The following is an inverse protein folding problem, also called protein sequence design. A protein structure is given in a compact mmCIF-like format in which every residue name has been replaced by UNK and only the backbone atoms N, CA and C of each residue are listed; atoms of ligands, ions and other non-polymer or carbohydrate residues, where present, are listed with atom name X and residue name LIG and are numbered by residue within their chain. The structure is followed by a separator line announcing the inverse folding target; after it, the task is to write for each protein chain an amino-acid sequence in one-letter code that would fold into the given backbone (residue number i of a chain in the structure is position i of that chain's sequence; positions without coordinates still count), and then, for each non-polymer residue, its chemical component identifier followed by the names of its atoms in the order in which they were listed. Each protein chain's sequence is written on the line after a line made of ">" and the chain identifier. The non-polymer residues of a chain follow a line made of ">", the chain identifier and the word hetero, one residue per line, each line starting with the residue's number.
data_IF_283083976249
#
_entry.id   IF_283083976249
#
_cell.length_a   1.000
_cell.length_b   1.000
_cell.length_c   1.000
_cell.angle_alpha   90.00
_cell.angle_beta   90.00
_cell.angle_gamma   90.00
#
_symmetry.space_group_name_H-M   'P 1'
#
loop_
_entity.id
_entity.type
_entity.pdbx_description
1 polymer ?
#
# COMPACT_ATOMS: atom_id res chain seq x y z
N UNK A 1 -42.44 38.41 -43.85
CA UNK A 1 -43.31 38.58 -43.16
C UNK A 1 -42.64 38.12 -42.07
N UNK A 2 -42.93 38.89 -40.49
CA UNK A 2 -42.15 38.44 -39.15
C UNK A 2 -43.16 38.11 -38.67
N UNK A 3 -42.95 36.91 -37.63
CA UNK A 3 -43.30 37.14 -36.52
C UNK A 3 -43.23 35.24 -36.03
N UNK A 4 -41.95 35.05 -34.74
CA UNK A 4 -41.92 35.48 -33.29
C UNK A 4 -42.99 34.20 -32.76
N UNK A 5 -42.67 33.34 -31.91
CA UNK A 5 -42.78 32.35 -30.48
C UNK A 5 -41.62 31.51 -29.70
N UNK A 6 -40.77 32.16 -29.27
CA UNK A 6 -40.88 32.26 -27.72
C UNK A 6 -40.56 30.83 -27.33
N UNK A 7 -39.59 31.07 -26.20
CA UNK A 7 -38.96 29.76 -25.34
C UNK A 7 -40.15 29.40 -24.50
N UNK A 8 -39.96 27.76 -24.11
CA UNK A 8 -40.12 27.61 -22.72
C UNK A 8 -39.30 26.55 -22.59
N UNK A 9 -37.70 27.22 -21.52
CA UNK A 9 -37.07 25.66 -20.84
C UNK A 9 -38.00 25.27 -19.84
N UNK A 10 -38.15 24.26 -19.52
CA UNK A 10 -38.94 23.79 -18.47
C UNK A 10 -37.72 22.77 -17.88
N UNK A 11 -37.13 23.58 -16.74
CA UNK A 11 -36.43 22.54 -15.95
C UNK A 11 -37.22 21.53 -15.42
N UNK A 12 -37.12 20.86 -14.98
CA UNK A 12 -38.27 20.00 -13.46
C UNK A 12 -36.53 19.61 -12.64
N UNK A 13 -36.88 20.17 -11.47
CA UNK A 13 -35.49 19.88 -10.47
C UNK A 13 -36.19 19.07 -9.65
N UNK A 14 -35.59 17.53 -10.21
CA UNK A 14 -35.46 16.71 -8.93
C UNK A 14 -34.00 16.31 -7.83
N UNK A 15 -34.89 17.47 -7.02
CA UNK A 15 -33.81 17.43 -5.86
C UNK A 15 -34.08 15.68 -5.22
N UNK A 16 -32.91 15.08 -5.51
CA UNK A 16 -32.61 14.17 -4.34
C UNK A 16 -31.50 14.04 -3.68
N UNK A 17 -31.22 14.09 -2.53
CA UNK A 17 -30.76 14.32 -1.45
C UNK A 17 -28.88 14.27 -1.70
N UNK A 18 -28.28 15.02 -1.54
CA UNK A 18 -26.46 14.89 -1.25
C UNK A 18 -25.74 13.84 -1.59
N UNK A 19 -26.06 13.28 -2.78
CA UNK A 19 -24.99 12.55 -3.50
C UNK A 19 -23.81 12.68 -3.69
N UNK A 20 -22.66 12.82 -2.89
CA UNK A 20 -21.36 12.80 -3.45
C UNK A 20 -21.17 12.36 -4.04
N UNK A 21 -20.97 12.79 -5.63
CA UNK A 21 -20.57 11.32 -6.83
C UNK A 21 -18.97 11.25 -6.11
N UNK A 22 -18.64 10.10 -5.39
CA UNK A 22 -17.23 9.98 -5.71
C UNK A 22 -16.47 10.56 -6.65
N UNK A 23 -15.58 11.50 -6.59
CA UNK A 23 -14.92 11.64 -7.68
C UNK A 23 -13.84 10.45 -8.19
N UNK A 24 -13.70 10.13 -9.71
CA UNK A 24 -13.04 9.32 -10.57
C UNK A 24 -11.71 9.34 -9.88
N UNK A 25 -10.58 8.78 -9.58
CA UNK A 25 -9.20 8.72 -9.57
C UNK A 25 -8.33 9.73 -10.57
N UNK A 26 -7.41 10.66 -10.48
CA UNK A 26 -7.27 11.36 -11.69
C UNK A 26 -5.65 11.31 -12.03
N UNK A 27 -5.18 11.25 -12.82
CA UNK A 27 -2.92 11.47 -12.48
C UNK A 27 -3.04 13.01 -11.84
N UNK A 28 -2.06 12.60 -11.00
CA UNK A 28 -1.60 13.76 -10.61
C UNK A 28 -0.10 14.25 -10.91
N UNK A 29 0.59 12.80 -11.07
CA UNK A 29 1.62 12.51 -11.71
C UNK A 29 1.80 11.06 -12.62
N UNK A 30 2.60 11.39 -13.54
CA UNK A 30 3.15 10.46 -14.33
C UNK A 30 4.47 10.72 -14.79
N UNK A 31 5.40 9.53 -14.37
CA UNK A 31 7.13 9.87 -14.41
C UNK A 31 7.70 8.61 -14.56
N UNK A 32 9.07 8.40 -15.32
CA UNK A 32 10.20 7.53 -14.87
C UNK A 32 10.53 7.54 -13.75
N UNK A 33 11.75 7.08 -13.36
CA UNK A 33 12.49 7.15 -12.16
C UNK A 33 13.68 7.32 -12.56
N UNK A 34 14.74 7.13 -11.65
CA UNK A 34 15.88 7.13 -11.81
C UNK A 34 16.69 5.14 -11.46
N UNK A 35 15.62 4.79 -11.27
CA UNK A 35 15.89 3.18 -10.76
C UNK A 35 15.24 2.19 -12.27
N UNK A 36 16.42 1.60 -12.29
CA UNK A 36 16.18 0.91 -13.69
C UNK A 36 14.62 -0.33 -13.54
N UNK A 37 14.10 -0.78 -14.59
CA UNK A 37 13.29 -1.70 -14.31
C UNK A 37 13.49 -2.58 -13.10
N UNK A 38 12.32 -3.00 -12.43
CA UNK A 38 12.87 -3.74 -10.97
C UNK A 38 11.76 -4.79 -10.83
N UNK A 39 11.15 -5.16 -11.64
CA UNK A 39 10.62 -6.57 -12.00
C UNK A 39 11.43 -7.86 -11.27
N UNK A 40 10.67 -8.52 -10.32
CA UNK A 40 11.56 -10.07 -9.81
C UNK A 40 12.06 -9.35 -8.90
N UNK A 41 13.18 -8.58 -8.74
CA UNK A 41 14.06 -8.34 -7.61
C UNK A 41 13.43 -7.23 -6.42
N UNK A 42 12.93 -6.86 -6.78
CA UNK A 42 12.40 -5.36 -5.93
C UNK A 42 10.76 -5.11 -5.39
N UNK A 43 10.44 -4.82 -4.10
CA UNK A 43 9.48 -4.28 -3.59
C UNK A 43 9.40 -3.07 -3.83
N UNK A 44 8.41 -2.30 -4.19
CA UNK A 44 8.83 -0.78 -3.94
C UNK A 44 7.66 0.07 -3.31
N UNK A 45 7.87 0.41 -2.40
CA UNK A 45 7.09 1.02 -1.24
C UNK A 45 7.05 2.64 -1.52
N UNK A 46 6.01 3.57 -0.86
CA UNK A 46 6.18 4.85 -0.20
C UNK A 46 6.19 5.30 1.06
N UNK A 47 6.61 6.29 1.23
CA UNK A 47 6.66 6.87 2.39
C UNK A 47 7.66 8.26 2.68
N UNK A 48 7.68 9.21 3.53
CA UNK A 48 8.25 10.31 3.58
C UNK A 48 9.01 10.12 4.54
N UNK A 49 10.64 9.55 4.15
CA UNK A 49 11.92 9.31 4.32
C UNK A 49 12.56 10.30 4.62
N UNK A 50 12.59 11.43 4.45
CA UNK A 50 13.67 12.76 4.98
C UNK A 50 12.55 13.77 5.11
N UNK A 51 11.56 13.57 6.04
CA UNK A 51 10.63 14.51 6.59
C UNK A 51 10.74 16.03 5.66
N UNK A 52 10.11 15.79 4.47
CA UNK A 52 10.07 17.16 3.36
C UNK A 52 8.57 17.16 3.21
N UNK A 53 7.92 16.32 3.45
CA UNK A 53 6.64 15.74 3.57
C UNK A 53 5.79 15.79 2.09
N UNK A 54 6.68 15.48 0.87
CA UNK A 54 6.88 14.87 -0.19
C UNK A 54 6.91 13.20 0.45
N UNK A 55 6.12 12.37 -0.09
CA UNK A 55 6.56 11.19 -0.43
C UNK A 55 7.80 10.73 -1.21
N UNK A 56 8.59 9.96 -0.89
CA UNK A 56 9.49 9.09 -1.45
C UNK A 56 9.54 7.69 -2.04
N UNK A 57 10.22 7.54 -3.16
CA UNK A 57 9.56 6.05 -3.29
C UNK A 57 11.18 5.21 -2.41
N UNK A 58 10.80 4.49 -1.91
CA UNK A 58 11.74 3.25 -1.29
C UNK A 58 11.45 1.86 -1.85
N UNK A 59 12.64 1.46 -2.70
CA UNK A 59 12.85 0.68 -3.24
C UNK A 59 13.85 -0.50 -2.64
N UNK A 60 13.38 -1.63 -2.13
CA UNK A 60 13.88 -2.54 -1.20
C UNK A 60 13.95 -3.46 -2.82
N UNK A 61 15.53 -3.67 -2.78
CA UNK A 61 16.27 -5.13 -3.43
C UNK A 61 16.33 -6.38 -2.93
N UNK A 62 15.77 -7.53 -3.30
CA UNK A 62 15.65 -8.33 -2.44
C UNK A 62 16.64 -9.54 -2.73
N UNK A 63 17.00 -9.72 -3.92
CA UNK A 63 17.88 -10.66 -4.19
C UNK A 63 19.10 -9.96 -5.25
N UNK A 64 20.29 -10.97 -5.49
CA UNK A 64 21.20 -10.76 -6.54
C UNK A 64 21.79 -9.13 -6.36
N UNK A 65 21.90 -8.98 -4.95
CA UNK A 65 22.17 -7.94 -4.47
C UNK A 65 23.70 -7.76 -4.26
N UNK A 66 24.11 -6.05 -4.48
CA UNK A 66 26.15 -6.04 -4.75
C UNK A 66 26.52 -6.26 -3.03
N UNK A 67 25.84 -5.92 -2.21
CA UNK A 67 26.07 -6.42 -0.70
C UNK A 67 25.82 -7.61 -0.47
N UNK A 68 25.43 -8.48 -0.77
CA UNK A 68 25.08 -9.88 -0.17
C UNK A 68 24.07 -9.43 0.94
N UNK A 69 23.35 -8.61 0.74
CA UNK A 69 21.89 -8.39 1.66
C UNK A 69 21.30 -7.70 1.35
N UNK A 70 19.73 -7.74 1.53
CA UNK A 70 18.60 -6.85 1.33
C UNK A 70 19.16 -5.37 1.12
N UNK A 71 18.88 -5.06 0.00
CA UNK A 71 19.39 -3.24 -0.30
C UNK A 71 18.51 -2.18 -0.42
N UNK A 72 18.42 -0.94 0.45
CA UNK A 72 17.46 -0.16 0.28
C UNK A 72 17.87 1.02 -0.56
N UNK A 73 16.95 1.39 -1.54
CA UNK A 73 17.12 2.44 -2.60
C UNK A 73 16.31 3.60 -2.11
N UNK A 74 16.61 4.71 -1.89
CA UNK A 74 15.25 6.31 -1.55
C UNK A 74 15.66 6.77 -2.51
N UNK A 75 14.61 7.08 -3.26
CA UNK A 75 14.48 8.30 -4.46
C UNK A 75 13.47 9.10 -3.98
N UNK A 76 14.33 10.80 -4.34
CA UNK A 76 13.19 12.11 -3.76
C UNK A 76 12.06 12.16 -4.36
N UNK A 77 10.91 12.04 -3.54
CA UNK A 77 10.00 12.69 -3.88
C UNK A 77 9.82 14.18 -4.77
N UNK A 78 10.62 14.93 -3.55
CA UNK A 78 10.57 16.36 -4.19
C UNK A 78 11.44 16.53 -6.10
N UNK A 79 12.46 15.61 -6.12
CA UNK A 79 13.10 15.62 -7.19
C UNK A 79 12.11 14.65 -8.55
N UNK A 80 10.94 14.33 -8.22
CA UNK A 80 10.19 13.57 -8.67
C UNK A 80 10.82 12.36 -9.43
N UNK A 81 11.44 11.29 -7.82
CA UNK A 81 11.90 10.35 -7.87
C UNK A 81 13.19 10.10 -9.48
N UNK A 82 14.00 11.71 -9.56
CA UNK A 82 14.98 11.55 -9.58
C UNK A 82 16.53 11.35 -9.54
N UNK A 83 16.70 11.88 -8.49
CA UNK A 83 17.62 11.44 -6.90
C UNK A 83 17.53 10.66 -6.11
N UNK A 84 18.66 9.95 -5.53
CA UNK A 84 18.89 8.93 -4.86
C UNK A 84 19.32 9.94 -3.87
N UNK A 85 18.03 9.80 -2.51
CA UNK A 85 18.40 10.19 -1.36
C UNK A 85 19.43 8.93 -0.45
N UNK A 86 19.15 8.08 -0.62
CA UNK A 86 20.37 6.59 -0.03
C UNK A 86 20.15 5.53 -0.97
N UNK A 87 21.34 4.75 -0.43
CA UNK A 87 21.75 3.52 -1.46
C UNK A 87 22.32 2.85 -0.77
N UNK A 88 21.90 1.74 0.14
CA UNK A 88 22.73 1.01 1.03
C UNK A 88 21.96 -0.16 1.14
N UNK A 89 23.15 -1.26 1.80
CA UNK A 89 23.01 -3.07 2.27
C UNK A 89 22.27 -2.77 3.74
N UNK A 90 21.89 -4.07 3.73
CA UNK A 90 21.02 -3.81 5.47
C UNK A 90 21.84 -4.95 6.17
N UNK A 91 21.30 -4.68 7.54
CA UNK A 91 21.59 -5.75 8.83
C UNK A 91 20.87 -7.53 8.07
N UNK A 92 19.92 -7.28 7.48
CA UNK A 92 19.07 -8.36 6.62
C UNK A 92 19.80 -8.99 5.81
N UNK A 93 20.46 -10.49 5.51
CA UNK A 93 21.06 -10.73 4.48
C UNK A 93 19.76 -11.37 3.31
N UNK A 94 20.26 -11.45 1.82
CA UNK A 94 19.56 -11.81 0.76
C UNK A 94 18.26 -12.31 1.52
N UNK A 95 16.83 -11.23 1.09
CA UNK A 95 16.01 -11.88 1.59
C UNK A 95 14.49 -12.29 0.47
N UNK A 96 14.30 -13.23 -0.33
CA UNK A 96 13.46 -12.84 -1.52
C UNK A 96 12.03 -12.20 -1.33
N UNK A 97 11.68 -11.88 -2.36
CA UNK A 97 10.54 -11.93 -1.93
C UNK A 97 9.29 -12.79 -1.97
N UNK A 98 9.65 -14.33 -2.66
CA UNK A 98 8.79 -15.31 -2.34
C UNK A 98 8.66 -15.84 -0.73
N UNK A 99 9.85 -15.26 0.06
CA UNK A 99 9.24 -15.67 1.17
C UNK A 99 8.96 -14.41 2.12
N UNK A 100 9.75 -13.35 1.86
CA UNK A 100 9.59 -11.75 2.71
C UNK A 100 8.93 -11.15 2.54
N UNK A 101 7.78 -10.13 3.09
CA UNK A 101 7.22 -9.06 2.38
C UNK A 101 8.04 -7.55 3.15
N UNK A 102 7.69 -6.69 2.70
CA UNK A 102 8.41 -5.36 3.68
C UNK A 102 7.49 -4.26 3.44
N UNK A 103 7.79 -3.55 4.93
CA UNK A 103 6.76 -2.52 5.27
C UNK A 103 7.86 -1.31 5.86
N UNK A 104 7.22 0.01 6.16
CA UNK A 104 8.23 0.84 6.57
C UNK A 104 7.15 1.29 7.69
N UNK A 105 7.61 1.78 8.49
CA UNK A 105 6.88 2.51 9.75
C UNK A 105 7.71 2.95 10.80
N UNK A 106 7.34 4.35 11.57
CA UNK A 106 8.10 4.74 13.06
C UNK A 106 8.03 3.51 13.55
N UNK A 107 8.77 2.45 14.20
CA UNK A 107 8.29 1.38 15.02
C UNK A 107 8.96 1.70 16.49
N UNK A 108 10.13 2.67 16.58
CA UNK A 108 10.69 3.16 17.90
C UNK A 108 10.60 4.54 18.39
N UNK A 109 9.49 5.17 17.31
CA UNK A 109 9.70 6.60 17.53
C UNK A 109 10.37 7.73 17.30
N UNK A 110 11.30 7.73 16.88
CA UNK A 110 12.45 8.19 16.89
C UNK A 110 12.12 9.42 15.17
N UNK A 111 10.94 9.26 14.80
CA UNK A 111 10.82 9.78 13.69
C UNK A 111 11.03 8.93 12.70
N UNK A 112 11.97 7.95 12.14
CA UNK A 112 12.69 7.98 10.96
C UNK A 112 11.39 6.45 10.29
N UNK A 113 11.73 6.30 9.06
CA UNK A 113 11.08 5.08 8.89
C UNK A 113 11.83 3.73 9.19
N UNK A 114 11.73 3.10 9.79
CA UNK A 114 12.35 1.34 9.92
C UNK A 114 11.97 0.78 9.10
N UNK A 115 12.49 -0.33 8.51
CA UNK A 115 12.19 -1.63 7.72
C UNK A 115 11.27 -2.70 8.93
N UNK A 116 10.34 -3.22 8.50
CA UNK A 116 9.75 -4.55 8.74
C UNK A 116 9.63 -5.09 7.54
N UNK A 117 10.33 -6.23 7.72
CA UNK A 117 11.04 -7.60 7.12
C UNK A 117 9.98 -8.65 7.63
N UNK A 118 8.43 -9.11 7.20
CA UNK A 118 8.13 -10.13 7.34
C UNK A 118 8.59 -11.43 6.90
N UNK A 119 8.94 -12.38 7.63
CA UNK A 119 8.95 -13.73 6.77
C UNK A 119 8.35 -14.43 6.85
N UNK A 120 7.17 -14.92 5.89
CA UNK A 120 5.91 -15.64 5.34
C UNK A 120 6.23 -17.32 6.20
N UNK A 121 6.94 -18.04 5.80
CA UNK A 121 7.03 -19.19 5.94
C UNK A 121 8.83 -19.62 6.03
N UNK A 122 9.01 -21.01 6.15
CA UNK A 122 10.66 -21.85 6.88
C UNK A 122 11.37 -20.64 7.68
N UNK A 123 10.59 -20.42 9.08
CA UNK A 123 10.77 -19.66 10.01
C UNK A 123 11.64 -20.36 11.46
N UNK A 124 12.29 -20.32 11.89
CA UNK A 124 12.56 -20.43 13.41
C UNK A 124 12.08 -20.84 14.22
N UNK A 125 10.61 -20.30 14.34
CA UNK A 125 9.73 -20.16 14.87
C UNK A 125 8.25 -21.08 15.00
N UNK A 126 8.18 -21.48 13.56
CA UNK A 126 7.06 -22.17 13.10
C UNK A 126 5.99 -21.38 12.83
N UNK A 127 6.34 -20.11 12.76
CA UNK A 127 5.21 -18.91 12.89
C UNK A 127 5.67 -17.75 12.01
N UNK A 128 4.65 -17.00 11.50
CA UNK A 128 5.17 -15.90 10.89
C UNK A 128 6.52 -14.90 11.64
N UNK A 129 7.04 -14.33 11.06
CA UNK A 129 8.77 -13.85 11.84
C UNK A 129 8.86 -12.44 11.08
N UNK A 130 8.77 -11.66 12.39
CA UNK A 130 8.81 -10.37 12.14
C UNK A 130 10.06 -9.62 12.49
N UNK A 131 11.24 -8.63 11.55
CA UNK A 131 12.16 -9.01 11.73
C UNK A 131 12.75 -6.99 11.57
N UNK A 132 13.16 -6.52 12.50
CA UNK A 132 12.58 -4.58 11.93
C UNK A 132 14.08 -4.41 12.29
N UNK A 133 14.43 -3.10 11.29
CA UNK A 133 15.59 -2.42 11.13
C UNK A 133 16.00 -1.23 11.18
N UNK A 134 16.36 -0.79 12.09
CA UNK A 134 16.50 1.02 12.26
C UNK A 134 16.72 1.77 11.64
N UNK A 135 15.57 2.45 10.88
CA UNK A 135 15.84 3.45 9.94
C UNK A 135 17.36 4.50 10.07
N UNK A 136 17.18 4.98 11.66
CA UNK A 136 17.96 5.50 12.69
C UNK A 136 19.66 5.40 11.88
N UNK A 137 19.82 3.75 12.22
CA UNK A 137 20.98 3.20 11.83
C UNK A 137 21.83 3.08 10.56
N UNK A 138 20.76 3.80 9.39
CA UNK A 138 20.77 3.36 8.10
C UNK A 138 20.20 1.48 7.53
N UNK A 139 19.59 1.00 8.26
CA UNK A 139 18.91 -0.18 8.48
C UNK A 139 20.46 -1.13 8.99
N UNK A 140 21.31 -1.25 9.22
CA UNK A 140 22.19 -2.15 9.94
C UNK A 140 21.99 -2.94 11.33
N UNK A 141 21.13 -1.96 12.44
CA UNK A 141 20.75 -2.61 13.59
C UNK A 141 18.91 -3.46 13.30
N UNK A 142 18.91 -4.48 14.17
CA UNK A 142 17.58 -4.76 14.17
C UNK A 142 17.28 -4.14 15.39
N UNK A 143 15.96 -3.24 15.40
CA UNK A 143 14.95 -3.28 16.66
C UNK A 143 14.51 -4.58 17.30
N UNK A 144 14.08 -5.26 16.48
CA UNK A 144 13.23 -6.26 16.75
C UNK A 144 13.44 -7.66 16.08
N UNK A 145 13.26 -8.99 16.77
CA UNK A 145 13.24 -10.25 15.76
C UNK A 145 12.57 -10.93 15.93
N UNK A 146 11.34 -11.51 16.00
CA UNK A 146 10.39 -12.29 17.05
C UNK A 146 9.30 -13.00 15.61
N UNK A 147 8.98 -14.70 16.04
CA UNK A 147 8.10 -14.77 15.60
C UNK A 147 6.48 -14.34 16.35
N UNK A 148 5.30 -14.72 15.56
CA UNK A 148 4.13 -13.66 15.96
C UNK A 148 2.81 -14.64 16.36
N UNK A 149 1.98 -14.25 16.34
CA UNK A 149 0.51 -15.27 17.03
C UNK A 149 0.23 -15.65 15.73
N UNK A 150 0.80 -15.15 14.16
CA UNK A 150 0.14 -15.64 13.11
C UNK A 150 0.95 -16.62 12.77
N UNK A 151 0.42 -18.06 11.99
CA UNK A 151 1.19 -19.17 11.33
C UNK A 151 1.76 -18.44 10.46
N UNK A 152 2.77 -19.51 9.85
CA UNK A 152 3.35 -19.30 8.76
C UNK A 152 2.24 -19.51 7.62
N UNK A 153 3.04 -17.89 6.93
CA UNK A 153 2.07 -17.88 5.27
C UNK A 153 2.15 -18.06 4.56
N UNK A 154 1.80 -17.92 2.92
CA UNK A 154 2.17 -17.58 1.81
C UNK A 154 1.59 -16.57 0.98
N UNK A 155 1.88 -16.92 -0.27
CA UNK A 155 0.94 -16.26 -0.94
C UNK A 155 -0.22 -15.58 -1.23
N UNK A 156 -1.12 -16.63 -0.91
CA UNK A 156 -2.73 -15.88 -0.25
C UNK A 156 -2.95 -14.94 0.59
N UNK A 157 -1.64 -14.29 1.04
CA UNK A 157 -1.50 -13.85 2.32
C UNK A 157 -0.55 -11.92 1.51
N UNK A 158 -1.85 -10.69 2.00
CA UNK A 158 -0.99 -9.56 2.07
C UNK A 158 -0.73 -9.29 3.37
N UNK A 159 0.26 -8.35 3.59
CA UNK A 159 0.49 -7.50 4.57
C UNK A 159 0.50 -5.82 4.39
N UNK A 160 -0.02 -5.02 5.73
CA UNK A 160 0.04 -3.70 5.95
C UNK A 160 0.07 -3.33 6.99
N UNK A 161 0.84 -2.24 7.40
CA UNK A 161 0.64 -1.45 8.38
C UNK A 161 0.34 -0.38 8.88
N UNK A 162 -0.30 -0.41 10.01
CA UNK A 162 -0.91 1.06 10.58
C UNK A 162 -0.75 1.31 11.93
N UNK A 163 -1.64 1.87 12.73
CA UNK A 163 -2.11 1.89 14.43
C UNK A 163 -3.73 1.72 14.48
N UNK A 164 -4.09 0.61 15.33
CA UNK A 164 -5.21 0.15 14.92
C UNK A 164 -6.09 0.56 16.42
N UNK A 165 -5.09 0.70 17.64
CA UNK A 165 -5.49 0.30 18.50
C UNK A 165 -5.39 1.86 19.51
N UNK A 166 -4.53 2.94 19.03
CA UNK A 166 -3.88 3.80 18.83
C UNK A 166 -2.94 3.64 20.32
N UNK A 167 -2.28 2.80 19.90
CA UNK A 167 -0.86 2.49 20.76
C UNK A 167 0.32 3.07 20.33
N UNK A 168 1.71 3.59 20.95
CA UNK A 168 2.48 4.27 20.32
C UNK A 168 3.24 3.52 18.88
N UNK A 169 3.44 2.14 18.30
CA UNK A 169 4.08 1.23 17.76
C UNK A 169 3.01 0.62 16.81
N UNK A 170 3.55 0.39 15.54
CA UNK A 170 2.60 0.48 14.61
C UNK A 170 2.13 -1.67 14.67
N UNK A 171 1.01 -1.26 14.22
CA UNK A 171 0.61 -2.84 14.33
C UNK A 171 0.44 -3.45 12.50
N UNK A 172 0.55 -4.37 12.60
CA UNK A 172 0.56 -5.47 11.08
C UNK A 172 -0.78 -5.99 10.88
N UNK A 173 -0.84 -5.98 9.72
CA UNK A 173 -2.61 -6.06 8.73
C UNK A 173 -2.12 -7.00 8.24
N UNK A 174 -2.68 -8.66 8.31
CA UNK A 174 -2.38 -9.28 7.57
C UNK A 174 -3.47 -10.22 6.88
N UNK A 175 -3.79 -9.74 5.73
CA UNK A 175 -4.83 -10.16 4.73
C UNK A 175 -5.11 -11.25 4.04
N UNK A 176 -5.52 -12.43 4.73
CA UNK A 176 -5.87 -13.62 4.20
C UNK A 176 -6.90 -13.14 2.68
N UNK A 177 -6.38 -13.49 1.45
CA UNK A 177 -7.19 -13.46 0.47
C UNK A 177 -8.13 -14.41 0.23
N UNK A 178 -7.77 -15.73 0.43
CA UNK A 178 -8.77 -16.90 -0.36
C UNK A 178 -8.13 -17.87 0.81
N UNK A 179 -9.10 -18.75 0.93
CA UNK A 179 -9.09 -19.98 1.44
C UNK A 179 -9.03 -20.12 3.26
N UNK A 180 -10.36 -19.04 3.27
CA UNK A 180 -11.02 -18.25 4.36
C UNK A 180 -11.83 -18.91 5.34
N UNK A 181 -12.02 -18.77 6.67
CA UNK A 181 -13.15 -19.66 6.89
C UNK A 181 -14.62 -18.51 7.13
N UNK A 182 -14.32 -17.61 6.48
CA UNK A 182 -15.52 -16.19 6.68
C UNK A 182 -15.89 -16.59 5.26
N UNK A 183 -15.36 -16.87 4.44
CA UNK A 183 -15.50 -17.01 2.13
C UNK A 183 -15.42 -15.53 1.87
N UNK A 184 -14.83 -14.95 2.76
CA UNK A 184 -13.83 -13.18 2.44
C UNK A 184 -13.05 -13.51 2.75
N UNK A 185 -12.30 -11.68 2.12
CA UNK A 185 -11.46 -11.50 2.74
C UNK A 185 -10.76 -11.05 4.09
N UNK A 186 -10.11 -11.60 5.04
CA UNK A 186 -10.32 -11.96 6.03
C UNK A 186 -8.68 -11.04 6.67
N UNK A 187 -9.00 -10.17 7.85
CA UNK A 187 -7.94 -9.25 8.33
C UNK A 187 -7.54 -9.51 10.06
N UNK A 188 -6.14 -9.81 9.49
CA UNK A 188 -6.04 -10.36 11.48
C UNK A 188 -5.02 -9.13 11.57
N UNK A 189 -5.42 -8.57 12.52
CA UNK A 189 -4.26 -7.44 13.35
C UNK A 189 -3.44 -7.99 14.38
N UNK A 190 -2.15 -7.88 14.47
CA UNK A 190 -1.08 -8.33 15.08
C UNK A 190 -0.45 -6.99 15.73
N UNK A 191 -0.66 -6.60 17.35
CA UNK A 191 -0.65 -5.80 18.05
C UNK A 191 1.08 -5.52 17.84
N UNK A 192 1.24 -4.25 17.76
CA UNK A 192 2.56 -3.68 17.82
C UNK A 192 3.60 -3.79 19.43
N UNK A 193 2.47 -3.23 20.25
CA UNK A 193 3.21 -2.97 21.53
C UNK A 193 3.23 -4.44 22.44
N UNK A 194 2.52 -5.42 21.78
CA UNK A 194 2.71 -6.77 21.93
C UNK A 194 3.96 -7.75 21.55
N UNK A 195 4.79 -6.58 20.78
CA UNK A 195 5.99 -7.43 19.75
C UNK A 195 5.15 -8.46 18.90
N UNK A 196 4.03 -8.06 18.56
CA UNK A 196 2.84 -9.10 17.39
C UNK A 196 2.62 -10.78 18.13
N UNK A 197 2.66 -10.73 19.34
CA UNK A 197 2.35 -11.84 20.31
C UNK A 197 0.97 -11.60 20.30
N UNK A 198 0.01 -10.92 19.78
CA UNK A 198 -1.49 -11.11 19.93
C UNK A 198 -1.82 -10.48 18.88
N UNK A 199 -3.48 -11.03 18.66
CA UNK A 199 -4.22 -10.34 17.98
C UNK A 199 -5.13 -9.30 18.52
N UNK A 200 -5.36 -8.24 17.96
CA UNK A 200 -6.42 -6.80 18.35
C UNK A 200 -7.31 -7.20 17.87
N UNK A 201 -7.16 -8.08 16.65
CA UNK A 201 -8.76 -8.03 15.61
C UNK A 201 -8.23 -9.78 14.50
N UNK A 202 -9.10 -10.15 14.46
CA UNK A 202 -9.47 -11.25 13.62
C UNK A 202 -11.20 -10.89 12.50
N UNK A 203 -11.34 -10.49 11.65
CA UNK A 203 -12.52 -10.80 11.10
C UNK A 203 -12.69 -10.87 9.87
N UNK A 204 -13.60 -11.61 8.95
CA UNK A 204 -14.08 -11.77 7.55
C UNK A 204 -14.30 -9.96 7.29
N UNK A 205 -14.34 -9.64 6.10
CA UNK A 205 -14.65 -8.32 5.23
C UNK A 205 -15.90 -8.42 4.73
N UNK A 206 -16.64 -7.21 4.26
CA UNK A 206 -17.61 -6.77 2.99
C UNK A 206 -16.90 -7.30 1.87
N UNK A 207 -15.36 -7.32 1.82
CA UNK A 207 -14.87 -8.02 0.44
C UNK A 207 -14.87 -9.68 0.42
N UNK A 208 -15.05 -9.86 -0.87
CA UNK A 208 -15.63 -11.19 -1.01
C UNK A 208 -13.44 -12.27 -1.52
N UNK A 209 -13.72 -13.24 -0.56
CA UNK A 209 -12.15 -13.80 -1.22
C UNK A 209 -11.71 -13.25 -2.55
N UNK A 210 -10.45 -12.58 -2.90
CA UNK A 210 -9.77 -12.24 -3.41
C UNK A 210 -8.24 -13.22 -3.74
N UNK A 211 -7.49 -13.02 -4.87
CA UNK A 211 -6.42 -13.52 -5.72
C UNK A 211 -5.52 -12.63 -5.80
N UNK A 212 -4.40 -12.95 -7.30
CA UNK A 212 -3.31 -12.52 -7.50
C UNK A 212 -3.45 -11.34 -8.06
N UNK A 213 -4.59 -11.05 -8.88
CA UNK A 213 -5.26 -9.87 -9.29
C UNK A 213 -5.25 -8.81 -8.35
N UNK A 214 -5.46 -9.23 -7.15
CA UNK A 214 -5.38 -8.07 -5.80
C UNK A 214 -4.24 -7.66 -5.34
N UNK A 215 -4.12 -5.97 -5.32
CA UNK A 215 -2.93 -5.47 -4.30
C UNK A 215 -3.70 -5.29 -3.16
N UNK A 216 -3.10 -4.99 -1.91
CA UNK A 216 -3.71 -4.39 -0.94
C UNK A 216 -2.88 -3.10 0.35
N UNK A 217 -3.11 -2.14 0.47
CA UNK A 217 -2.58 -1.12 1.07
C UNK A 217 -3.82 -0.82 2.30
N UNK A 218 -3.38 -0.41 3.26
CA UNK A 218 -3.95 -0.30 4.55
C UNK A 218 -2.86 1.58 4.90
N UNK A 219 -4.53 2.05 5.36
CA UNK A 219 -4.07 3.35 5.59
C UNK A 219 -5.33 4.01 5.65
N UNK A 220 -5.52 5.19 6.53
CA UNK A 220 -6.82 6.19 6.69
C UNK A 220 -7.86 6.95 6.13
N UNK A 221 -8.18 6.55 5.01
CA UNK A 221 -8.10 7.24 3.73
C UNK A 221 -9.43 7.72 3.42
N UNK A 222 -10.70 8.07 4.76
CA UNK A 222 -11.49 8.76 4.82
C UNK A 222 -11.07 9.97 6.18
N UNK A 223 -10.04 9.89 6.62
CA UNK A 223 -9.71 11.04 7.97
C UNK A 223 -9.90 10.82 9.41
N UNK A 224 -11.06 9.69 9.97
CA UNK A 224 -11.24 9.30 10.73
C UNK A 224 -10.48 8.95 11.89
N UNK A 225 -9.26 8.20 11.75
CA UNK A 225 -7.92 7.82 12.61
C UNK A 225 -7.89 6.82 12.77
N UNK A 226 -8.66 6.25 12.09
CA UNK A 226 -8.87 4.45 12.07
C UNK A 226 -8.24 3.95 10.30
N UNK A 227 -7.04 3.27 10.58
CA UNK A 227 -6.51 2.43 9.18
C UNK A 227 -8.10 1.96 8.52
N UNK A 228 -8.33 2.16 7.46
CA UNK A 228 -8.86 1.35 6.20
C UNK A 228 -7.87 0.34 5.16
N UNK A 229 -8.94 -0.48 5.07
CA UNK A 229 -8.39 -1.73 4.04
C UNK A 229 -8.64 -1.00 2.33
N UNK A 230 -7.49 -0.78 1.65
CA UNK A 230 -7.19 -0.43 0.31
C UNK A 230 -7.43 -1.69 -0.50
N UNK A 231 -8.34 -2.28 -1.31
CA UNK A 231 -7.75 -3.36 -2.07
C UNK A 231 -8.03 -2.72 -3.44
N UNK A 232 -7.08 -2.92 -4.56
CA UNK A 232 -6.80 -2.65 -5.54
C UNK A 232 -6.79 -3.19 -6.49
N UNK A 233 -8.01 -3.94 -7.60
CA UNK A 233 -8.43 -4.59 -8.46
C UNK A 233 -7.73 -4.03 -9.91
N UNK A 234 -6.78 -5.29 -10.04
CA UNK A 234 -5.49 -4.69 -11.14
C UNK A 234 -6.36 -4.85 -12.56
N UNK A 235 -7.15 -6.41 -12.53
CA UNK A 235 -7.81 -6.57 -14.10
C UNK A 235 -8.68 -7.59 -13.68
N UNK A 236 -9.50 -7.69 -14.86
CA UNK A 236 -11.05 -8.90 -14.99
C UNK A 236 -12.27 -7.55 -13.97
N UNK A 237 -11.84 -6.65 -14.39
CA UNK A 237 -12.70 -5.56 -13.69
C UNK A 237 -14.21 -5.09 -14.21
N UNK A 238 -15.10 -4.38 -13.25
CA UNK A 238 -16.22 -4.29 -14.38
C UNK A 238 -16.17 -3.13 -14.88
N UNK A 239 -15.10 -1.97 -14.42
CA UNK A 239 -14.79 -0.74 -14.85
C UNK A 239 -14.12 -0.19 -16.13
N UNK A 240 -13.14 -1.78 -16.70
CA UNK A 240 -12.37 -1.71 -17.47
C UNK A 240 -11.30 -0.86 -17.49
N UNK A 241 -11.17 -0.85 -15.96
CA UNK A 241 -9.81 -0.12 -15.58
C UNK A 241 -9.41 -0.38 -14.55
N UNK A 242 -8.35 -0.29 -13.99
CA UNK A 242 -7.73 -0.51 -12.02
C UNK A 242 -9.25 -0.04 -11.31
N UNK A 243 -9.18 -1.15 -10.59
CA UNK A 243 -10.42 -0.06 -9.68
C UNK A 243 -9.73 -0.53 -8.08
N UNK A 244 -10.65 0.99 -7.53
CA UNK A 244 -10.35 0.73 -5.74
C UNK A 244 -11.33 0.52 -4.53
N UNK A 245 -11.16 -0.26 -3.67
CA UNK A 245 -12.42 -0.98 -3.34
C UNK A 245 -11.46 0.14 -1.31
N UNK A 246 -12.33 0.55 -1.04
CA UNK A 246 -12.25 0.82 0.66
C UNK A 246 -13.25 0.67 1.36
N UNK A 247 -12.92 -0.39 1.99
CA UNK A 247 -13.61 -0.80 3.98
C UNK A 247 -12.86 -0.14 4.37
N UNK A 248 -13.76 0.40 5.93
CA UNK A 248 -13.82 1.31 6.60
C UNK A 248 -13.30 0.69 7.91
N UNK A 249 -12.24 1.08 8.45
CA UNK A 249 -11.76 -0.07 9.54
C UNK A 249 -12.37 0.24 10.72
N UNK A 250 -13.57 1.77 10.59
CA UNK A 250 -14.31 2.37 12.04
C UNK A 250 -15.68 1.36 12.00
N UNK A 251 -15.72 0.54 11.04
CA UNK A 251 -16.75 -0.84 11.35
C UNK A 251 -16.15 -2.37 11.45
N UNK A 252 -14.86 -2.58 11.48
CA UNK A 252 -13.83 -3.47 11.59
C UNK A 252 -14.53 -3.75 9.69
N UNK A 253 -13.58 -3.41 8.96
CA UNK A 253 -13.98 -3.54 7.31
C UNK A 253 -15.42 -4.26 6.91
N UNK A 254 -16.52 -4.07 7.36
CA UNK A 254 -18.22 -4.38 7.02
C UNK A 254 -18.77 -3.30 5.93
N UNK A 255 -18.36 -2.40 5.66
CA UNK A 255 -18.69 -1.23 4.80
C UNK A 255 -17.77 -0.85 3.52
N UNK A 256 -18.17 -0.86 2.82
CA UNK A 256 -17.37 -0.32 1.49
C UNK A 256 -17.57 1.31 1.52
N UNK A 257 -16.66 2.05 1.59
CA UNK A 257 -17.04 3.55 1.15
C UNK A 257 -16.45 4.33 0.46
N UNK A 258 -15.87 3.44 -0.39
CA UNK A 258 -15.09 4.17 -2.19
C UNK A 258 -14.94 2.50 -2.74
N UNK A 259 -16.12 2.35 -3.88
CA UNK A 259 -15.67 1.56 -5.08
C UNK A 259 -15.73 1.71 -6.72
N UNK A 260 -14.62 2.16 -7.12
CA UNK A 260 -14.43 3.63 -8.46
C UNK A 260 -13.31 2.33 -9.27
N UNK A 261 -13.61 2.76 -10.74
CA UNK A 261 -12.67 2.56 -11.34
C UNK A 261 -11.47 3.71 -11.22
N UNK A 262 -10.50 3.96 -11.93
CA UNK A 262 -9.62 4.92 -11.88
C UNK A 262 -9.03 5.15 -13.26
N UNK A 263 -8.45 6.22 -13.50
CA UNK A 263 -7.73 6.56 -14.69
C UNK A 263 -6.34 5.42 -15.49
N UNK A 264 -6.12 4.86 -14.51
CA UNK A 264 -5.14 3.55 -15.03
C UNK A 264 -6.10 2.35 -16.08
N UNK A 265 -5.88 2.30 -16.91
CA UNK A 265 -6.05 0.95 -17.48
C UNK A 265 -5.41 -0.16 -16.82
N UNK A 266 -6.27 -1.62 -16.73
CA UNK A 266 -5.86 -2.63 -16.36
C UNK A 266 -4.51 -2.99 -16.10
N UNK A 267 -4.35 -2.74 -15.12
CA UNK A 267 -2.51 -2.75 -14.49
C UNK A 267 -2.77 -4.46 -14.41
N UNK A 268 -1.77 -4.95 -15.20
CA UNK A 268 -0.73 -6.77 -15.04
C UNK A 268 -0.46 -7.22 -13.78
N UNK A 269 0.68 -7.95 -13.32
CA UNK A 269 1.63 -8.22 -12.69
C UNK A 269 2.84 -7.42 -12.63
N UNK A 270 3.08 -6.53 -13.38
CA UNK A 270 4.12 -5.85 -13.69
C UNK A 270 3.73 -4.62 -12.75
N UNK A 271 2.49 -4.63 -11.99
CA UNK A 271 2.44 -3.08 -11.31
C UNK A 271 2.57 -3.25 -9.69
N UNK A 272 2.58 -2.63 -8.88
CA UNK A 272 2.73 -2.61 -7.87
C UNK A 272 2.20 -1.52 -7.06
N UNK A 273 1.31 -1.17 -5.89
CA UNK A 273 0.80 -0.11 -5.53
C UNK A 273 0.71 0.35 -4.03
N UNK A 274 1.13 1.23 -3.67
CA UNK A 274 0.97 2.11 -2.78
C UNK A 274 -0.16 3.27 -2.28
N UNK A 275 -0.10 3.96 -1.19
CA UNK A 275 -1.14 4.79 -1.13
C UNK A 275 -0.14 6.15 -0.18
N UNK A 276 -0.39 7.37 -0.27
CA UNK A 276 0.33 8.38 0.56
C UNK A 276 -0.41 9.80 -0.04
N UNK A 277 -0.54 10.82 0.94
CA UNK A 277 -0.77 11.95 0.37
C UNK A 277 0.53 12.42 -0.60
N UNK A 278 0.44 12.93 -1.46
CA UNK A 278 1.26 12.92 -2.84
C UNK A 278 1.27 14.92 -2.60
N UNK A 279 -0.11 15.34 -2.67
CA UNK A 279 -0.24 16.95 -3.01
C UNK A 279 -0.46 17.65 -1.92
N UNK A 280 -0.54 16.80 -0.56
CA UNK A 280 -0.30 17.71 0.76
C UNK A 280 -1.99 18.00 0.97
N UNK A 281 -3.40 17.37 0.51
CA UNK A 281 -4.43 17.98 0.25
C UNK A 281 -4.93 17.23 1.66
N UNK A 282 -3.98 16.30 2.53
CA UNK A 282 -4.73 15.80 3.71
C UNK A 282 -5.54 14.24 3.35
N UNK A 283 -5.64 13.61 2.31
CA UNK A 283 -5.90 12.52 1.75
C UNK A 283 -4.67 11.30 1.34
N UNK A 284 -5.53 10.68 1.17
CA UNK A 284 -4.18 9.32 0.60
C UNK A 284 -4.63 9.24 -0.98
N UNK A 285 -3.64 9.47 -1.71
CA UNK A 285 -3.56 9.33 -3.07
C UNK A 285 -2.85 8.15 -3.56
N UNK A 286 -3.32 7.53 -4.72
CA UNK A 286 -2.88 6.06 -5.10
C UNK A 286 -1.62 6.33 -5.72
N UNK A 287 -0.51 5.48 -5.46
CA UNK A 287 0.19 5.09 -6.18
C UNK A 287 0.59 4.17 -7.00
N UNK A 288 0.66 4.17 -8.31
CA UNK A 288 0.67 2.83 -9.20
C UNK A 288 2.32 2.40 -9.55
N UNK A 289 3.08 1.78 -9.62
CA UNK A 289 4.32 1.42 -9.75
C UNK A 289 4.23 0.59 -11.10
N UNK A 290 4.73 0.97 -12.21
CA UNK A 290 4.62 0.16 -13.37
C UNK A 290 6.54 -0.39 -13.66
N UNK A 291 6.72 -2.06 -13.13
CA UNK A 291 8.46 -2.40 -12.80
C UNK A 291 8.79 -2.53 -14.11
N UNK A 292 8.26 -2.95 -15.30
CA UNK A 292 8.47 -3.14 -16.42
C UNK A 292 7.72 -3.01 -18.11
N UNK A 293 8.56 -3.16 -18.54
CA UNK A 293 7.79 -2.71 -20.26
C UNK A 293 7.42 -1.59 -20.24
N UNK A 294 8.34 -0.64 -19.29
CA UNK A 294 8.39 1.16 -19.48
C UNK A 294 8.10 1.25 -20.51
N UNK A 295 7.70 2.97 -20.96
CA UNK A 295 8.08 3.84 -22.32
C UNK A 295 8.96 4.67 -21.73
N UNK A 296 9.48 4.65 -20.44
CA UNK A 296 10.30 5.63 -19.92
C UNK A 296 11.99 4.20 -19.93
N UNK A 297 11.80 3.47 -20.05
CA UNK A 297 12.95 2.34 -19.84
C UNK A 297 13.44 2.67 -18.40
N UNK A 298 12.46 2.53 -17.74
CA UNK A 298 12.82 2.80 -15.94
C UNK A 298 11.81 2.49 -15.01
N UNK A 299 11.59 2.46 -13.92
CA UNK A 299 10.24 2.00 -13.21
C UNK A 299 9.60 3.14 -13.31
N UNK A 300 8.27 3.51 -13.39
CA UNK A 300 7.45 4.70 -13.62
C UNK A 300 6.44 4.56 -12.70
N UNK A 301 5.99 5.92 -11.84
CA UNK A 301 5.60 5.83 -10.56
C UNK A 301 3.86 6.79 -11.78
N UNK A 302 3.06 6.47 -11.10
CA UNK A 302 1.58 6.99 -11.23
C UNK A 302 1.20 7.48 -10.19
N UNK A 303 0.52 8.80 -10.02
CA UNK A 303 0.00 9.54 -8.97
C UNK A 303 -1.54 9.46 -8.88
N UNK A 304 -2.31 8.81 -8.78
CA UNK A 304 -4.12 9.22 -8.61
C UNK A 304 -4.75 9.98 -7.71
N UNK A 305 -5.27 10.70 -7.98
CA UNK A 305 -5.81 11.49 -6.89
C UNK A 305 -7.17 10.64 -5.73
N UNK A 306 -6.61 11.01 -4.48
CA UNK A 306 -7.96 10.05 -3.40
C UNK A 306 -9.46 10.93 -3.48
#
# INVERSE_FOLDING_TARGET
>A
MRSTYLNFLVSVPAVVSGLVVARQPSFILQTGTALEETEGNFQILVGDYNRDRVPDLVAIKTSNTGSKSTEIHVLSGASTYKNFILQTGTGLGEAPASQFKYLLADYDGDGKLDLIAIKKYATGTSSTEVHILSGASNYQKFILQTGTALHETDDTWSFGVGNWDTDSKPDIFAIKKSNTGSKSTEVHILRGSADYKNFVLQTGTALSETDSTWNFAVGDWNGDGKPDLIGIKKESTGTASTEIHVLTGANNFQNFILQTGTALHPTGANFEFGVADYNRDGKLDLFAFKKSNTGSLSTEVHVLSG
#
